data_IF_655570254952
#
_entry.id   IF_655570254952
#
_cell.length_a   1.000
_cell.length_b   1.000
_cell.length_c   1.000
_cell.angle_alpha   90.00
_cell.angle_beta   90.00
_cell.angle_gamma   90.00
#
_symmetry.space_group_name_H-M   'P 1'
#
loop_
_entity.id
_entity.type
_entity.pdbx_description
1 polymer ?
2 water ?
#
# COMPACT_ATOMS: atom_id res chain seq x y z
N UNK A 2 -11.62 -8.04 -1.97
CA UNK A 2 -10.77 -8.44 -3.12
C UNK A 2 -9.55 -7.51 -3.19
N UNK A 3 -8.55 -7.86 -3.99
CA UNK A 3 -7.34 -7.06 -4.13
C UNK A 3 -6.59 -7.48 -5.36
N UNK A 4 -5.71 -6.62 -5.85
CA UNK A 4 -4.91 -6.90 -7.04
C UNK A 4 -3.55 -6.27 -6.80
N UNK A 5 -2.53 -6.85 -7.42
CA UNK A 5 -1.17 -6.39 -7.26
C UNK A 5 -0.69 -6.14 -8.63
N UNK A 6 0.04 -5.04 -8.81
CA UNK A 6 0.49 -5.02 -10.20
C UNK A 6 1.76 -4.19 -10.34
N UNK A 7 2.89 -4.89 -10.42
CA UNK A 7 4.12 -4.16 -10.66
C UNK A 7 3.86 -3.03 -11.64
N UNK A 8 4.01 -1.73 -11.41
CA UNK A 8 3.61 -0.76 -12.41
C UNK A 8 4.73 0.15 -12.78
N UNK A 9 5.91 -0.10 -12.23
CA UNK A 9 7.04 0.79 -12.48
C UNK A 9 8.24 0.35 -11.69
N UNK A 10 9.41 0.41 -12.32
CA UNK A 10 10.67 0.09 -11.65
C UNK A 10 10.50 0.03 -10.14
N UNK A 11 10.41 -1.18 -9.62
CA UNK A 11 10.33 -1.34 -8.19
C UNK A 11 9.07 -0.76 -7.54
N UNK A 12 8.07 -0.37 -8.31
CA UNK A 12 6.88 0.18 -7.68
C UNK A 12 5.68 -0.74 -7.84
N UNK A 13 4.99 -0.99 -6.73
CA UNK A 13 3.85 -1.89 -6.75
C UNK A 13 2.57 -1.23 -6.27
N UNK A 14 1.50 -1.48 -7.01
CA UNK A 14 0.19 -0.97 -6.65
C UNK A 14 -0.62 -2.09 -6.01
N UNK A 15 -1.12 -1.84 -4.81
CA UNK A 15 -2.05 -2.74 -4.20
C UNK A 15 -3.48 -2.15 -4.28
N UNK A 16 -4.31 -2.62 -5.20
CA UNK A 16 -5.68 -2.09 -5.23
C UNK A 16 -6.53 -2.86 -4.24
N UNK A 17 -7.21 -2.17 -3.34
CA UNK A 17 -8.09 -2.85 -2.42
C UNK A 17 -9.49 -2.52 -2.88
N UNK A 18 -10.37 -3.51 -2.85
CA UNK A 18 -11.71 -3.29 -3.35
C UNK A 18 -12.68 -4.16 -2.61
N UNK A 19 -13.73 -3.54 -2.07
CA UNK A 19 -14.74 -4.27 -1.34
C UNK A 19 -14.37 -4.57 0.10
N UNK A 20 -14.53 -5.82 0.51
CA UNK A 20 -14.23 -6.22 1.88
C UNK A 20 -12.92 -6.98 1.89
N UNK A 21 -11.97 -6.56 2.71
CA UNK A 21 -10.71 -7.27 2.76
C UNK A 21 -10.71 -8.15 4.01
N UNK A 22 -10.83 -9.45 3.82
CA UNK A 22 -10.85 -10.36 4.95
C UNK A 22 -9.46 -10.59 5.55
N UNK A 23 -9.45 -11.07 6.79
CA UNK A 23 -8.22 -11.39 7.51
C UNK A 23 -7.39 -12.35 6.66
N UNK A 24 -8.06 -13.19 5.87
CA UNK A 24 -7.35 -14.13 5.03
C UNK A 24 -6.62 -13.44 3.89
N UNK A 25 -7.20 -12.35 3.39
CA UNK A 25 -6.60 -11.66 2.26
C UNK A 25 -5.38 -10.90 2.71
N UNK A 26 -5.48 -10.30 3.90
CA UNK A 26 -4.38 -9.55 4.46
C UNK A 26 -3.19 -10.49 4.41
N UNK A 27 -3.47 -11.74 4.74
CA UNK A 27 -2.46 -12.77 4.76
C UNK A 27 -1.83 -13.02 3.37
N UNK A 28 -2.65 -13.18 2.33
CA UNK A 28 -2.15 -13.40 0.96
C UNK A 28 -1.26 -12.24 0.56
N UNK A 29 -1.73 -11.05 0.91
CA UNK A 29 -1.00 -9.83 0.59
C UNK A 29 0.34 -9.75 1.32
N UNK A 30 0.34 -9.99 2.63
CA UNK A 30 1.54 -9.91 3.43
C UNK A 30 2.58 -10.88 2.89
N UNK A 31 2.10 -11.94 2.28
CA UNK A 31 3.02 -12.93 1.77
C UNK A 31 3.78 -12.40 0.56
N UNK A 32 3.04 -11.95 -0.45
CA UNK A 32 3.64 -11.58 -1.73
C UNK A 32 4.51 -10.34 -1.70
N UNK A 33 4.05 -9.32 -0.99
CA UNK A 33 4.75 -8.05 -0.86
C UNK A 33 5.98 -8.17 0.04
N UNK A 34 5.83 -8.74 1.22
CA UNK A 34 7.02 -8.91 2.06
C UNK A 34 8.08 -9.66 1.29
N UNK A 35 7.66 -10.63 0.48
CA UNK A 35 8.65 -11.39 -0.24
C UNK A 35 9.35 -10.44 -1.19
N UNK A 36 8.52 -9.73 -1.94
CA UNK A 36 8.97 -8.81 -2.95
C UNK A 36 9.94 -7.79 -2.39
N UNK A 37 9.68 -7.32 -1.18
CA UNK A 37 10.56 -6.34 -0.57
C UNK A 37 11.89 -6.99 -0.22
N UNK A 38 11.83 -8.13 0.46
CA UNK A 38 13.02 -8.88 0.85
C UNK A 38 13.79 -9.33 -0.39
N UNK A 39 13.10 -9.50 -1.51
CA UNK A 39 13.78 -9.88 -2.74
C UNK A 39 14.32 -8.66 -3.48
N UNK A 40 13.89 -7.47 -3.06
CA UNK A 40 14.37 -6.26 -3.70
C UNK A 40 13.64 -5.95 -5.00
N UNK A 41 12.52 -6.63 -5.21
CA UNK A 41 11.68 -6.40 -6.37
C UNK A 41 10.78 -5.18 -6.13
N UNK A 42 10.62 -4.81 -4.86
CA UNK A 42 9.76 -3.70 -4.49
C UNK A 42 10.38 -2.77 -3.49
N UNK A 43 10.39 -1.48 -3.81
CA UNK A 43 10.82 -0.47 -2.85
C UNK A 43 9.83 0.67 -2.77
N UNK A 44 8.69 0.54 -3.41
CA UNK A 44 7.68 1.58 -3.29
C UNK A 44 6.33 0.95 -3.40
N UNK A 45 5.47 1.24 -2.43
CA UNK A 45 4.13 0.71 -2.43
C UNK A 45 3.17 1.85 -2.41
N UNK A 46 2.27 1.84 -3.39
CA UNK A 46 1.16 2.73 -3.43
C UNK A 46 0.00 1.83 -3.02
N UNK A 47 -0.67 2.18 -1.92
CA UNK A 47 -1.85 1.43 -1.48
C UNK A 47 -3.06 2.17 -1.98
N UNK A 48 -3.81 1.59 -2.90
CA UNK A 48 -5.02 2.30 -3.32
C UNK A 48 -6.22 1.85 -2.49
N UNK A 49 -6.67 2.75 -1.61
CA UNK A 49 -7.78 2.49 -0.68
C UNK A 49 -9.17 2.91 -1.19
N UNK A 50 -9.20 3.70 -2.23
CA UNK A 50 -10.48 4.05 -2.77
C UNK A 50 -11.85 3.39 -2.85
N UNK A 51 -11.79 2.10 -3.24
CA UNK A 51 -12.89 1.21 -3.53
C UNK A 51 -13.17 0.33 -2.32
N UNK A 52 -12.36 0.51 -1.29
CA UNK A 52 -12.39 -0.40 -0.17
C UNK A 52 -13.59 0.00 0.66
N UNK A 53 -14.38 -0.96 1.12
CA UNK A 53 -15.48 -0.58 1.99
C UNK A 53 -15.15 -0.89 3.43
N UNK A 54 -14.23 -1.84 3.63
CA UNK A 54 -13.91 -2.25 4.97
C UNK A 54 -12.82 -3.31 5.05
N UNK A 55 -11.87 -3.09 5.95
CA UNK A 55 -10.83 -4.07 6.25
C UNK A 55 -10.89 -4.27 7.75
N UNK A 56 -10.48 -5.43 8.24
CA UNK A 56 -10.49 -5.62 9.69
C UNK A 56 -9.18 -5.01 10.18
N UNK A 57 -8.98 -5.01 11.49
CA UNK A 57 -7.78 -4.43 12.06
C UNK A 57 -6.44 -4.92 11.49
N UNK A 58 -6.37 -6.16 11.03
CA UNK A 58 -5.10 -6.69 10.49
C UNK A 58 -4.62 -5.97 9.22
N UNK A 59 -5.52 -5.24 8.56
CA UNK A 59 -5.12 -4.47 7.40
C UNK A 59 -4.21 -3.34 7.85
N UNK A 60 -4.49 -2.80 9.04
CA UNK A 60 -3.77 -1.67 9.56
C UNK A 60 -2.36 -2.08 9.80
N UNK A 61 -2.18 -3.26 10.38
CA UNK A 61 -0.85 -3.78 10.63
C UNK A 61 -0.22 -4.21 9.31
N UNK A 62 -1.06 -4.66 8.39
CA UNK A 62 -0.55 -5.09 7.12
C UNK A 62 0.23 -3.93 6.58
N UNK A 63 -0.41 -2.76 6.57
CA UNK A 63 0.22 -1.58 5.98
C UNK A 63 1.44 -1.11 6.78
N UNK A 64 1.31 -1.03 8.10
CA UNK A 64 2.41 -0.53 8.93
C UNK A 64 3.60 -1.48 8.93
N UNK A 65 3.34 -2.76 8.74
CA UNK A 65 4.40 -3.73 8.71
C UNK A 65 5.29 -3.45 7.52
N UNK A 66 4.67 -3.38 6.35
CA UNK A 66 5.39 -3.12 5.12
C UNK A 66 6.16 -1.81 5.18
N UNK A 67 5.64 -0.85 5.94
CA UNK A 67 6.34 0.41 6.12
C UNK A 67 7.66 0.17 6.83
N UNK A 68 7.60 -0.56 7.94
CA UNK A 68 8.80 -0.85 8.71
C UNK A 68 9.74 -1.64 7.83
N UNK A 69 9.18 -2.43 6.93
CA UNK A 69 9.99 -3.19 6.00
C UNK A 69 10.62 -2.27 4.97
N UNK A 70 9.86 -1.30 4.47
CA UNK A 70 10.42 -0.35 3.53
C UNK A 70 11.46 0.56 4.20
N UNK A 71 11.20 1.00 5.43
CA UNK A 71 12.14 1.92 6.07
C UNK A 71 13.58 1.44 5.90
N UNK A 72 13.80 0.14 6.09
CA UNK A 72 15.16 -0.41 6.04
C UNK A 72 15.83 -0.44 4.67
N UNK A 73 15.05 -0.46 3.59
CA UNK A 73 15.62 -0.46 2.24
C UNK A 73 15.45 0.94 1.65
N UNK A 74 15.18 1.88 2.55
CA UNK A 74 14.98 3.27 2.20
C UNK A 74 13.89 3.40 1.15
N UNK A 75 12.93 2.48 1.23
CA UNK A 75 11.79 2.46 0.33
C UNK A 75 10.73 3.45 0.79
N UNK A 76 9.59 3.50 0.10
CA UNK A 76 8.57 4.48 0.42
C UNK A 76 7.18 3.96 0.23
N UNK A 77 6.26 4.52 1.02
CA UNK A 77 4.85 4.20 0.95
C UNK A 77 3.98 5.40 0.63
N UNK A 78 2.96 5.16 -0.20
CA UNK A 78 1.96 6.16 -0.44
C UNK A 78 0.57 5.58 -0.20
N UNK A 79 -0.23 6.28 0.59
CA UNK A 79 -1.57 5.87 0.87
C UNK A 79 -2.45 6.72 -0.03
N UNK A 80 -3.13 6.07 -0.94
CA UNK A 80 -3.85 6.76 -1.99
C UNK A 80 -5.36 6.70 -1.84
N UNK A 81 -5.97 7.83 -1.54
CA UNK A 81 -7.43 7.85 -1.43
C UNK A 81 -7.97 7.17 -0.19
N UNK A 82 -7.30 7.34 0.94
CA UNK A 82 -7.77 6.96 2.25
C UNK A 82 -9.06 7.67 2.60
N UNK A 83 -10.00 6.91 3.20
CA UNK A 83 -11.19 7.55 3.72
C UNK A 83 -10.86 8.29 5.01
N UNK A 84 -11.78 8.43 5.96
CA UNK A 84 -11.56 9.32 7.09
C UNK A 84 -10.74 8.63 8.16
N UNK A 85 -11.32 7.56 8.69
CA UNK A 85 -10.70 6.77 9.73
C UNK A 85 -9.28 6.50 9.28
N UNK A 86 -9.15 5.84 8.14
CA UNK A 86 -7.86 5.50 7.56
C UNK A 86 -6.86 6.64 7.67
N UNK A 87 -7.21 7.78 7.10
CA UNK A 87 -6.17 8.80 7.21
C UNK A 87 -5.92 9.18 8.67
N UNK A 88 -7.02 9.22 9.44
CA UNK A 88 -6.86 9.49 10.86
C UNK A 88 -6.07 8.37 11.53
N UNK A 89 -6.46 7.14 11.23
CA UNK A 89 -5.76 5.98 11.78
C UNK A 89 -4.26 6.05 11.48
N UNK A 90 -3.90 6.63 10.35
CA UNK A 90 -2.47 6.60 10.03
C UNK A 90 -1.76 7.85 10.55
N UNK A 91 -2.40 9.00 10.33
CA UNK A 91 -1.85 10.22 10.89
C UNK A 91 -1.49 10.01 12.36
N UNK A 92 -2.43 9.87 13.30
CA UNK A 92 -2.04 9.51 14.66
C UNK A 92 -2.28 8.02 14.93
N UNK A 96 4.70 8.25 9.75
CA UNK A 96 3.61 8.46 8.81
C UNK A 96 3.97 8.44 7.32
N UNK A 97 3.06 7.90 6.51
CA UNK A 97 3.24 7.80 5.05
C UNK A 97 2.83 9.04 4.29
N UNK A 98 2.88 8.93 2.98
CA UNK A 98 2.40 9.98 2.11
C UNK A 98 0.98 9.63 1.64
N UNK A 99 0.06 10.54 1.89
CA UNK A 99 -1.31 10.44 1.42
C UNK A 99 -1.63 11.48 0.34
N UNK A 100 -2.12 10.97 -0.79
CA UNK A 100 -2.47 11.93 -1.82
C UNK A 100 -3.74 11.52 -2.55
N UNK A 101 -4.76 12.39 -2.48
CA UNK A 101 -5.97 12.13 -3.26
C UNK A 101 -5.72 12.29 -4.76
N UNK A 102 -5.50 11.15 -5.43
CA UNK A 102 -5.23 11.20 -6.86
C UNK A 102 -5.57 9.87 -7.53
N UNK A 103 -5.30 9.79 -8.82
CA UNK A 103 -5.49 8.56 -9.54
C UNK A 103 -4.18 7.79 -9.45
N UNK A 104 -4.21 6.56 -9.92
CA UNK A 104 -3.03 5.74 -9.96
C UNK A 104 -2.04 6.32 -10.94
N UNK A 105 -2.49 6.73 -12.14
CA UNK A 105 -1.53 7.32 -13.08
C UNK A 105 -0.93 8.49 -12.36
N UNK A 106 -1.79 9.34 -11.80
CA UNK A 106 -1.33 10.50 -11.04
C UNK A 106 -0.30 10.04 -9.99
N UNK A 107 -0.70 9.13 -9.11
CA UNK A 107 0.21 8.66 -8.09
C UNK A 107 1.55 8.23 -8.66
N UNK A 108 1.53 7.49 -9.78
CA UNK A 108 2.76 6.98 -10.38
C UNK A 108 3.60 8.06 -11.06
N UNK A 109 2.95 8.95 -11.84
CA UNK A 109 3.65 10.08 -12.45
C UNK A 109 4.48 10.71 -11.35
N UNK A 110 3.82 10.94 -10.23
CA UNK A 110 4.41 11.59 -9.07
C UNK A 110 5.62 10.82 -8.54
N UNK A 111 5.54 9.49 -8.55
CA UNK A 111 6.65 8.66 -8.08
C UNK A 111 7.86 8.70 -9.02
N UNK A 112 7.62 8.75 -10.32
CA UNK A 112 8.71 8.85 -11.27
C UNK A 112 9.57 10.09 -10.98
N UNK A 113 8.93 11.23 -10.69
CA UNK A 113 9.66 12.44 -10.31
C UNK A 113 10.32 12.18 -8.97
N UNK A 114 11.40 12.88 -8.65
CA UNK A 114 12.14 12.65 -7.39
C UNK A 114 13.64 12.87 -7.58
#
# INVERSE_FOLDING_TARGET
>A
MAFQLEMVTRETVVIRLFGELDHHAVEQIRAKISTAIFQGAVTTIIWNFERLSFMDSSGVGLVLGRMRELEAVAGRTILLNPSPTMRKVFQFSGLGPWMMDATEEEAIDRVRGIVNG
#
